data_IF_017046985210
#
_entry.id   IF_017046985210
#
_cell.length_a   1.000
_cell.length_b   1.000
_cell.length_c   1.000
_cell.angle_alpha   90.00
_cell.angle_beta   90.00
_cell.angle_gamma   90.00
#
_symmetry.space_group_name_H-M   'P 1'
#
loop_
_entity.id
_entity.type
_entity.pdbx_description
1 polymer ?
#
# COMPACT_ATOMS: atom_id res chain seq x y z
N UNK A 1 0.24 -11.60 -7.96
CA UNK A 1 1.47 -10.39 -7.00
C UNK A 1 2.49 -11.62 -6.51
N UNK A 2 3.98 -10.13 -6.90
CA UNK A 2 4.87 -11.06 -6.67
C UNK A 2 5.53 -9.86 -5.45
N UNK A 3 5.97 -10.42 -4.04
CA UNK A 3 6.43 -9.64 -3.23
C UNK A 3 8.28 -10.12 -3.21
N UNK A 4 8.64 -9.17 -3.53
CA UNK A 4 10.12 -9.29 -2.83
C UNK A 4 10.40 -9.02 -1.43
N UNK A 5 11.67 -9.31 -0.84
CA UNK A 5 12.54 -8.47 0.11
C UNK A 5 12.22 -7.06 0.75
N UNK A 6 12.16 -6.37 -1.09
CA UNK A 6 11.77 -4.84 -0.78
C UNK A 6 11.28 -4.01 -1.42
N UNK A 7 10.06 -4.97 -2.24
CA UNK A 7 9.05 -4.69 -3.23
C UNK A 7 7.70 -5.41 -2.67
N UNK A 8 6.71 -4.52 -2.85
CA UNK A 8 5.33 -4.79 -3.08
C UNK A 8 4.05 -4.52 -4.35
N UNK A 9 4.03 -5.85 -4.90
CA UNK A 9 3.27 -5.32 -6.31
C UNK A 9 2.05 -4.99 -6.24
N UNK A 10 1.11 -4.29 -6.47
CA UNK A 10 -0.14 -4.46 -6.20
C UNK A 10 -1.22 -4.24 -7.01
N UNK A 11 -2.38 -4.75 -8.42
CA UNK A 11 -3.05 -4.29 -9.00
C UNK A 11 -4.19 -3.60 -8.43
N UNK A 12 -4.65 -2.15 -8.32
CA UNK A 12 -5.13 -1.19 -8.12
C UNK A 12 -6.85 -1.67 -7.96
N UNK A 13 -7.44 -1.69 -6.94
CA UNK A 13 -9.19 -2.33 -7.13
C UNK A 13 -9.67 -0.79 -7.30
N UNK A 14 -10.92 -1.32 -7.67
CA UNK A 14 -12.23 0.09 -7.41
C UNK A 14 -12.09 0.32 -6.02
N UNK A 15 -11.91 -0.25 -4.96
CA UNK A 15 -12.14 -0.19 -3.74
C UNK A 15 -10.74 0.91 -3.03
N UNK A 16 -9.63 0.40 -3.70
CA UNK A 16 -8.49 1.07 -3.07
C UNK A 16 -8.78 2.49 -4.10
N UNK A 17 -8.74 2.51 -4.72
CA UNK A 17 -8.98 4.18 -5.38
C UNK A 17 -10.31 4.86 -4.72
N UNK A 18 -11.55 4.25 -4.59
CA UNK A 18 -12.29 5.08 -4.08
C UNK A 18 -12.07 5.26 -2.24
N UNK A 19 -11.66 4.45 -1.86
CA UNK A 19 -11.01 4.45 -0.40
C UNK A 19 -9.85 5.23 -0.13
N UNK A 20 -9.01 5.47 -1.24
CA UNK A 20 -7.38 6.37 -1.00
C UNK A 20 -6.76 5.38 -0.34
N UNK A 21 -6.67 3.91 0.07
CA UNK A 21 -5.82 3.02 0.22
C UNK A 21 -5.64 2.04 -0.12
N UNK A 22 -4.44 1.01 -0.01
CA UNK A 22 -3.80 0.04 -0.75
C UNK A 22 -3.85 -1.09 0.17
N UNK A 23 -4.91 -1.97 -0.32
CA UNK A 23 -4.46 -3.20 0.00
C UNK A 23 -3.16 -3.93 0.60
N UNK A 24 -3.08 -4.14 1.23
CA UNK A 24 -1.39 -4.97 1.71
C UNK A 24 -1.99 -6.45 2.01
N UNK A 25 -1.38 -7.14 1.15
CA UNK A 25 -1.34 -9.07 0.86
C UNK A 25 -1.07 -9.54 2.30
N UNK A 26 -1.44 -10.48 3.01
CA UNK A 26 -0.92 -11.15 3.86
C UNK A 26 0.83 -11.82 4.02
N UNK A 27 1.11 -11.85 2.63
CA UNK A 27 2.33 -12.27 2.24
C UNK A 27 3.38 -11.13 2.30
N UNK A 28 2.91 -10.27 2.25
CA UNK A 28 3.43 -8.63 2.21
C UNK A 28 3.60 -7.85 3.83
N UNK A 29 2.77 -8.81 4.86
CA UNK A 29 2.74 -7.92 5.76
C UNK A 29 4.13 -7.64 6.80
N UNK A 30 5.40 -8.69 6.30
CA UNK A 30 6.27 -8.78 6.85
C UNK A 30 7.43 -7.98 6.14
N UNK A 31 7.24 -6.88 4.89
CA UNK A 31 7.71 -6.27 4.34
C UNK A 31 6.92 -4.70 5.20
N UNK A 32 6.09 -3.91 5.50
CA UNK A 32 5.52 -3.01 5.68
C UNK A 32 5.86 -2.86 7.71
N UNK A 33 5.34 -1.83 8.26
CA UNK A 33 5.79 -1.84 9.80
C UNK A 33 4.26 -1.82 10.33
N UNK A 34 4.23 -1.83 11.51
CA UNK A 34 2.83 -2.57 11.95
C UNK A 34 2.14 -1.82 12.17
N UNK A 35 1.07 -1.78 12.05
CA UNK A 35 -0.26 -0.89 12.73
C UNK A 35 -0.30 0.66 13.68
N UNK A 36 -0.17 1.41 13.05
CA UNK A 36 0.19 2.91 14.27
C UNK A 36 1.64 3.15 14.31
N UNK A 37 2.22 2.42 13.38
CA UNK A 37 4.36 2.77 13.40
C UNK A 37 3.83 4.10 11.77
N UNK A 38 4.80 5.43 12.56
CA UNK A 38 5.25 6.08 11.11
C UNK A 38 5.57 5.10 9.78
N UNK A 39 4.95 5.74 8.50
CA UNK A 39 5.14 5.38 7.44
C UNK A 39 5.30 6.95 6.77
N UNK A 40 6.70 6.92 5.93
CA UNK A 40 6.93 7.85 5.20
C UNK A 40 6.74 7.39 3.62
N UNK A 41 5.64 7.68 3.09
CA UNK A 41 5.26 7.17 1.57
C UNK A 41 6.36 8.12 0.52
N UNK A 42 6.72 7.89 -0.33
CA UNK A 42 7.34 9.01 -1.59
C UNK A 42 6.40 8.29 -2.73
N UNK A 43 6.42 9.92 -2.97
CA UNK A 43 5.52 9.35 -4.47
C UNK A 43 6.35 10.75 -5.21
N UNK A 44 6.80 9.94 -6.66
CA UNK A 44 7.72 10.86 -7.32
C UNK A 44 8.92 11.62 -6.25
N UNK A 45 9.49 12.71 -6.34
CA UNK A 45 9.87 13.70 -5.49
C UNK A 45 10.03 14.15 -4.16
N UNK A 46 8.33 14.21 -4.03
CA UNK A 46 7.91 14.33 -2.88
C UNK A 46 7.89 13.30 -1.60
N UNK A 47 7.82 13.44 -0.33
CA UNK A 47 7.26 13.10 1.06
C UNK A 47 5.82 12.97 0.98
N UNK A 48 5.30 12.21 1.78
CA UNK A 48 4.36 11.64 2.27
C UNK A 48 3.99 11.44 3.52
N UNK A 49 3.19 11.68 4.88
CA UNK A 49 2.94 10.84 6.06
C UNK A 49 1.82 10.14 5.42
N UNK A 50 1.70 8.58 5.91
CA UNK A 50 1.48 7.53 5.72
C UNK A 50 0.75 6.59 6.51
N UNK A 51 0.45 5.90 6.94
CA UNK A 51 0.12 4.63 7.87
C UNK A 51 -0.70 3.67 7.63
N UNK A 52 -0.22 2.52 8.21
CA UNK A 52 -1.11 1.20 7.74
C UNK A 52 -2.57 1.05 8.83
N UNK A 53 -3.31 0.81 8.37
CA UNK A 53 -4.54 0.88 8.96
C UNK A 53 -4.94 -0.69 8.64
N UNK A 54 -5.49 -1.12 10.19
CA UNK A 54 -5.74 -2.53 10.73
C UNK A 54 -7.40 -2.13 10.41
N UNK A 55 -8.07 -3.05 9.40
CA UNK A 55 -9.59 -3.48 9.82
C UNK A 55 -9.89 -4.62 10.09
N UNK A 56 -10.95 -5.15 10.55
CA UNK A 56 -11.70 -6.15 10.93
C UNK A 56 -12.64 -6.42 9.91
N UNK A 57 -11.84 -7.81 9.11
CA UNK A 57 -12.93 -8.22 8.36
C UNK A 57 -13.74 -9.70 9.03
N UNK A 58 -14.67 -10.18 8.25
CA UNK A 58 -15.60 -10.71 8.60
C UNK A 58 -15.71 -12.00 7.46
N UNK A 59 -15.49 -11.11 6.55
CA UNK A 59 -15.48 -12.01 5.28
C UNK A 59 -15.32 -13.31 5.05
N UNK A 60 -14.15 -13.73 5.87
CA UNK A 60 -14.56 -15.59 5.93
C UNK A 60 -13.74 -15.66 6.97
N UNK A 61 -14.36 -16.93 7.73
CA UNK A 61 -14.24 -17.61 8.71
C UNK A 61 -12.94 -18.17 9.27
N UNK A 62 -12.13 -17.76 10.25
CA UNK A 62 -12.64 -17.02 11.15
C UNK A 62 -12.29 -15.65 11.08
N UNK A 63 -12.77 -14.69 12.18
CA UNK A 63 -12.21 -13.06 11.77
C UNK A 63 -10.64 -12.97 11.80
N UNK A 64 -10.53 -12.25 11.00
CA UNK A 64 -9.26 -11.45 10.49
C UNK A 64 -9.30 -10.33 10.17
N UNK A 65 -7.80 -9.72 10.07
CA UNK A 65 -7.84 -8.51 10.02
C UNK A 65 -6.88 -7.81 8.26
N UNK A 66 -7.86 -6.73 7.65
CA UNK A 66 -7.17 -6.26 6.75
C UNK A 66 -5.78 -5.47 6.87
N UNK A 67 -4.99 -5.31 6.27
CA UNK A 67 -3.75 -4.34 6.25
C UNK A 67 -4.19 -3.19 5.17
N UNK A 68 -4.27 -1.85 5.35
CA UNK A 68 -4.27 -0.75 3.92
C UNK A 68 -3.07 0.23 4.57
N UNK A 69 -2.54 0.23 3.46
CA UNK A 69 -1.82 1.92 2.94
C UNK A 69 -2.32 2.98 2.85
N UNK A 70 -2.56 3.53 4.13
CA UNK A 70 -3.35 4.65 3.52
C UNK A 70 -2.61 6.09 3.71
N UNK A 71 -2.83 6.97 2.58
CA UNK A 71 -1.88 8.04 2.03
C UNK A 71 -3.03 8.91 1.75
N UNK A 72 -3.24 10.17 2.20
CA UNK A 72 -4.35 11.49 1.96
C UNK A 72 -4.21 11.52 0.38
N UNK A 73 -2.53 12.28 0.20
CA UNK A 73 -2.14 12.31 -1.15
C UNK A 73 -2.20 11.31 -2.17
N UNK A 74 -2.31 9.85 -2.13
CA UNK A 74 -2.71 8.93 -3.30
C UNK A 74 -3.64 9.30 -4.40
N UNK A 75 -4.98 9.82 -3.37
CA UNK A 75 -5.93 10.47 -4.30
C UNK A 75 -5.23 11.66 -5.15
N UNK A 76 -5.74 11.03 -6.43
CA UNK A 76 -5.50 11.93 -7.08
C UNK A 76 -4.00 11.89 -8.26
N UNK A 77 -3.27 10.86 -7.54
CA UNK A 77 -1.61 11.28 -8.71
C UNK A 77 -1.25 10.11 -9.63
N UNK A 78 -1.02 10.64 -10.57
CA UNK A 78 -1.12 9.78 -12.25
C UNK A 78 -0.18 8.08 -11.48
N UNK A 79 -1.05 7.32 -12.05
CA UNK A 79 -0.79 5.73 -11.98
C UNK A 79 -1.98 5.39 -10.38
N UNK A 80 -3.04 6.41 -9.85
CA UNK A 80 -3.66 5.49 -8.37
C UNK A 80 -5.28 5.19 -9.54
N UNK A 81 -4.98 4.25 -10.28
CA UNK A 81 -6.43 4.67 -10.98
C UNK A 81 -6.98 2.72 -10.99
N UNK A 82 -7.97 2.67 -11.24
CA UNK A 82 -8.47 0.95 -10.99
C UNK A 82 -7.64 0.20 -12.12
N UNK A 83 -7.42 -0.83 -11.97
CA UNK A 83 -6.55 -1.39 -13.05
C UNK A 83 -4.84 -1.12 -12.82
N UNK A 84 -4.77 -0.15 -12.35
CA UNK A 84 -2.71 0.07 -12.75
C UNK A 84 -1.82 -0.79 -11.54
N UNK A 85 -1.08 -1.17 -12.15
CA UNK A 85 -0.52 -1.94 -11.62
C UNK A 85 0.90 -0.72 -10.55
N UNK A 86 1.04 -1.10 -8.95
CA UNK A 86 1.81 0.16 -8.15
C UNK A 86 2.45 -1.01 -7.96
N UNK A 87 3.82 -0.70 -7.88
CA UNK A 87 5.33 -1.27 -6.49
C UNK A 87 5.30 -0.37 -5.73
N UNK A 88 5.03 -0.78 -4.59
CA UNK A 88 5.75 -0.02 -3.03
C UNK A 88 7.08 -0.77 -3.09
N UNK A 89 7.99 0.21 -2.96
CA UNK A 89 9.55 -0.51 -3.03
C UNK A 89 9.77 0.05 -1.10
N UNK A 90 10.64 -0.40 -0.65
CA UNK A 90 11.03 -0.39 0.81
C UNK A 90 12.48 0.42 0.52
N UNK A 91 12.57 1.58 0.99
CA UNK A 91 13.88 2.12 0.65
C UNK A 91 14.80 1.45 1.32
N UNK A 92 16.19 1.99 1.89
CA UNK A 92 17.21 1.82 2.74
C UNK A 92 17.24 2.39 4.03
N UNK A 93 16.68 4.00 3.68
CA UNK A 93 16.70 4.47 5.20
C UNK A 93 15.13 4.51 5.78
N UNK A 94 14.74 2.98 5.68
CA UNK A 94 13.20 2.53 5.97
C UNK A 94 11.95 3.44 5.76
N UNK A 95 12.00 4.26 4.94
CA UNK A 95 10.40 4.64 3.94
C UNK A 95 10.31 3.90 2.91
N UNK A 96 9.00 4.32 2.45
CA UNK A 96 8.65 3.48 0.68
C UNK A 96 8.36 4.13 -0.07
N UNK A 97 8.43 3.75 -1.08
CA UNK A 97 8.42 4.77 -2.71
C UNK A 97 7.14 4.05 -3.48
N UNK A 98 6.05 4.75 -3.83
CA UNK A 98 5.19 4.64 -4.67
C UNK A 98 5.45 4.50 -6.02
N UNK A 99 5.66 3.77 -6.83
CA UNK A 99 5.70 3.98 -8.35
C UNK A 99 4.64 2.65 -9.37
N UNK A 100 4.61 3.62 -10.10
CA UNK A 100 3.51 3.28 -10.86
C UNK A 100 4.16 2.23 -12.27
N UNK A 101 3.80 0.70 -12.09
CA UNK A 101 4.00 0.38 -13.24
C UNK A 101 3.85 0.09 -14.68
N UNK A 102 4.45 0.93 -15.44
CA UNK A 102 4.08 1.26 -16.46
C UNK A 102 4.57 -0.59 -17.40
N UNK A 103 3.62 -0.75 -17.90
CA UNK A 103 3.54 -2.00 -18.35
C UNK A 103 3.07 -1.54 -20.32
#
# INVERSE_FOLDING_TARGET
MSVSRSTYRHRLSSEDVRKGRILITKDAWRLFPEPGAPVHLRIGARRFDAEIQAEKCMCVPPEHEHYHLFCRDLKGQSGFKNGALVVIAKDSDGGYRFVEERG
#
